data_IF_772712232449
#
_entry.id   IF_772712232449
#
_cell.length_a   1.000
_cell.length_b   1.000
_cell.length_c   1.000
_cell.angle_alpha   90.00
_cell.angle_beta   90.00
_cell.angle_gamma   90.00
#
_symmetry.space_group_name_H-M   'P 1'
#
loop_
_entity.id
_entity.type
_entity.pdbx_description
1 polymer ?
#
# COMPACT_ATOMS: atom_id res chain seq x y z
N UNK A 1 0.62 4.72 15.85
CA UNK A 1 -0.37 4.89 15.65
C UNK A 1 -0.95 6.10 16.12
N UNK A 2 -1.17 7.06 17.39
CA UNK A 2 -1.39 8.45 17.34
C UNK A 2 -1.07 9.61 16.86
N UNK A 3 0.08 9.23 16.03
CA UNK A 3 0.42 9.97 14.78
C UNK A 3 -1.01 10.02 13.55
N UNK A 4 -1.29 8.85 13.36
CA UNK A 4 -2.41 8.62 12.20
C UNK A 4 -3.56 9.32 12.23
N UNK A 5 -4.14 9.10 13.87
CA UNK A 5 -5.47 9.60 14.05
C UNK A 5 -5.13 11.03 14.53
N UNK A 6 -4.49 11.69 14.63
CA UNK A 6 -4.11 13.14 14.27
C UNK A 6 -3.90 13.86 13.22
N UNK A 7 -3.51 13.27 12.11
CA UNK A 7 -3.59 13.37 10.76
C UNK A 7 -5.27 13.47 10.30
N UNK A 8 -6.16 12.29 10.68
CA UNK A 8 -7.22 11.83 9.81
C UNK A 8 -8.47 13.02 10.18
N UNK A 9 -7.90 13.32 11.65
CA UNK A 9 -9.45 13.90 12.49
C UNK A 9 -8.82 15.30 13.54
N UNK A 10 -8.58 16.57 13.74
CA UNK A 10 -7.79 17.05 14.75
C UNK A 10 -8.52 16.91 15.83
N UNK A 11 -10.07 16.37 16.32
CA UNK A 11 -10.29 16.15 17.56
C UNK A 11 -10.33 14.71 18.05
N UNK A 12 -9.29 13.89 17.34
CA UNK A 12 -9.06 12.80 18.55
C UNK A 12 -8.75 12.76 20.08
N UNK A 13 -9.02 13.47 21.04
CA UNK A 13 -8.09 13.48 21.85
C UNK A 13 -8.19 11.75 22.27
N UNK A 14 -6.92 11.37 22.59
CA UNK A 14 -6.73 9.92 23.35
C UNK A 14 -7.50 8.73 23.30
N UNK A 15 -8.05 8.04 21.93
CA UNK A 15 -8.61 6.54 21.74
C UNK A 15 -8.01 6.19 22.84
N UNK A 16 -8.19 5.67 24.24
CA UNK A 16 -7.89 4.62 24.93
C UNK A 16 -7.72 3.46 24.39
N UNK A 17 -7.09 3.25 23.50
CA UNK A 17 -6.35 1.57 22.80
C UNK A 17 -6.28 0.95 24.37
N UNK A 18 -6.81 -0.12 24.70
CA UNK A 18 -7.16 -0.98 25.73
C UNK A 18 -6.45 -2.77 25.04
N UNK A 19 -5.12 -2.49 24.66
CA UNK A 19 -4.17 -3.90 23.87
C UNK A 19 -3.58 -3.84 24.81
N UNK A 20 -2.93 -5.18 24.85
CA UNK A 20 -1.60 -5.44 25.44
C UNK A 20 -0.50 -5.19 24.41
N UNK A 21 -0.68 -5.06 23.11
CA UNK A 21 0.78 -4.89 22.46
C UNK A 21 0.41 -3.20 21.44
N UNK A 22 -0.47 -2.59 22.56
CA UNK A 22 -0.83 -1.44 22.00
C UNK A 22 0.67 -0.33 21.29
N UNK A 23 1.81 -0.50 22.86
CA UNK A 23 2.82 0.02 22.30
C UNK A 23 3.95 -0.29 21.37
N UNK A 24 3.56 -1.67 21.12
CA UNK A 24 4.60 -1.81 19.51
C UNK A 24 4.62 -0.82 18.26
N UNK A 25 5.79 -0.50 17.84
CA UNK A 25 6.06 0.58 16.89
C UNK A 25 6.10 -0.87 15.61
N UNK A 26 5.22 0.39 14.56
CA UNK A 26 5.16 -0.42 13.28
C UNK A 26 6.32 0.73 12.77
N UNK A 27 7.37 -0.60 11.85
CA UNK A 27 8.47 0.67 10.88
C UNK A 27 8.08 1.54 10.07
N UNK A 28 6.65 1.41 8.99
CA UNK A 28 6.36 2.02 7.72
C UNK A 28 4.85 2.01 7.92
N UNK A 29 4.02 2.81 8.18
CA UNK A 29 2.48 3.03 7.92
C UNK A 29 2.07 3.97 6.72
N UNK A 30 1.30 3.58 5.85
CA UNK A 30 1.00 4.44 5.08
C UNK A 30 -0.48 4.32 4.50
N UNK A 31 -1.09 5.43 4.15
CA UNK A 31 -2.41 5.45 4.32
C UNK A 31 -2.41 6.09 2.35
N UNK A 32 -3.59 5.92 1.82
CA UNK A 32 -3.92 5.26 0.21
C UNK A 32 -5.38 6.16 0.46
N UNK A 33 -6.17 7.10 0.04
CA UNK A 33 -7.61 7.56 0.26
C UNK A 33 -7.72 7.65 -1.45
N UNK A 34 -8.62 6.83 -1.86
CA UNK A 34 -9.23 6.76 -3.12
C UNK A 34 -10.28 8.07 -2.90
N UNK A 35 -9.99 9.49 -3.90
CA UNK A 35 -11.11 10.44 -3.40
C UNK A 35 -12.51 10.35 -4.13
N UNK A 36 -12.74 9.68 -5.28
CA UNK A 36 -13.39 8.95 -5.96
C UNK A 36 -14.73 8.13 -5.41
N UNK A 37 -14.12 6.93 -4.94
CA UNK A 37 -14.92 6.27 -4.09
C UNK A 37 -15.08 5.97 -2.70
N UNK A 38 -13.84 7.50 -1.90
CA UNK A 38 -13.81 7.14 -0.55
C UNK A 38 -13.26 5.99 0.15
N UNK A 39 -12.77 4.78 -0.45
CA UNK A 39 -12.02 3.94 0.08
C UNK A 39 -10.61 4.29 0.31
N UNK A 40 -9.94 3.99 1.39
CA UNK A 40 -9.27 3.98 2.33
C UNK A 40 -8.30 2.70 2.28
N UNK A 41 -6.71 3.04 1.48
CA UNK A 41 -6.20 1.87 1.91
C UNK A 41 -4.52 1.76 2.98
N UNK A 42 -5.02 1.23 3.60
CA UNK A 42 -4.09 1.45 4.90
C UNK A 42 -2.59 0.29 4.73
N UNK A 43 -1.60 0.13 5.05
CA UNK A 43 -0.62 -0.55 4.36
C UNK A 43 0.41 -0.30 5.73
N UNK A 44 0.79 -1.36 6.29
CA UNK A 44 1.78 -1.31 7.30
C UNK A 44 2.82 -2.61 6.89
N UNK A 45 4.13 -1.85 6.67
CA UNK A 45 4.95 -2.22 7.01
C UNK A 45 6.06 -2.58 7.78
N UNK A 46 6.40 -4.10 8.29
CA UNK A 46 7.19 -4.24 9.19
C UNK A 46 9.01 -4.93 8.32
N UNK A 47 9.48 -4.71 8.84
CA UNK A 47 11.39 -4.58 7.49
C UNK A 47 11.81 -5.17 8.65
N UNK A 48 12.42 -6.49 8.75
CA UNK A 48 13.37 -7.68 9.01
C UNK A 48 14.71 -7.04 8.92
N UNK A 49 15.32 -6.86 9.74
CA UNK A 49 17.45 -7.03 9.25
C UNK A 49 17.48 -8.17 8.83
N UNK A 50 18.40 -8.19 7.75
CA UNK A 50 19.02 -8.97 6.30
C UNK A 50 19.42 -10.29 7.56
N UNK A 51 19.59 -10.07 8.69
CA UNK A 51 20.68 -11.78 9.06
C UNK A 51 19.08 -12.20 9.93
N UNK A 52 17.70 -11.97 10.04
CA UNK A 52 16.76 -12.23 10.27
C UNK A 52 15.90 -13.10 9.53
N UNK A 53 16.01 -13.89 9.14
CA UNK A 53 14.76 -15.38 8.29
C UNK A 53 13.69 -14.79 8.89
N UNK A 54 12.73 -15.01 8.45
CA UNK A 54 11.30 -15.01 8.18
C UNK A 54 10.90 -16.21 8.30
N UNK A 55 9.87 -16.71 9.47
CA UNK A 55 9.11 -17.42 10.00
C UNK A 55 8.24 -17.42 10.84
N UNK A 56 7.68 -18.26 11.82
CA UNK A 56 6.56 -17.83 12.23
C UNK A 56 6.36 -16.87 13.40
N UNK A 57 7.80 -16.78 14.19
CA UNK A 57 7.78 -15.98 15.01
C UNK A 57 7.63 -14.33 14.12
N UNK A 58 8.02 -14.18 13.31
CA UNK A 58 8.38 -12.54 12.52
C UNK A 58 6.89 -12.46 12.00
N UNK A 59 6.10 -13.75 11.64
CA UNK A 59 5.07 -13.64 11.17
C UNK A 59 3.83 -12.98 12.44
N UNK A 60 4.12 -14.00 13.58
CA UNK A 60 3.13 -13.60 15.01
C UNK A 60 2.98 -12.45 15.10
N UNK A 61 4.32 -11.56 15.06
CA UNK A 61 4.45 -10.12 15.32
C UNK A 61 3.38 -9.94 14.51
N UNK A 62 3.43 -9.81 13.08
CA UNK A 62 2.26 -9.24 12.69
C UNK A 62 0.81 -9.17 12.23
N UNK A 63 0.61 -10.41 12.64
CA UNK A 63 -0.13 -11.04 13.47
C UNK A 63 -0.95 -10.03 14.49
N UNK A 64 -0.03 -10.06 15.22
CA UNK A 64 -0.83 -8.83 17.15
C UNK A 64 -0.87 -7.59 16.22
N UNK A 65 -0.49 -6.91 15.32
CA UNK A 65 -0.98 -5.97 14.69
C UNK A 65 -1.95 -5.83 14.49
N UNK A 66 -2.15 -6.50 13.24
CA UNK A 66 -3.80 -6.71 13.06
C UNK A 66 -4.73 -6.96 13.91
N UNK A 67 -4.36 -8.30 15.12
CA UNK A 67 -5.48 -8.02 15.97
C UNK A 67 -5.59 -6.52 16.65
N UNK A 68 -4.84 -6.23 16.82
CA UNK A 68 -4.97 -4.92 17.58
C UNK A 68 -5.90 -4.00 16.88
N UNK A 69 -5.74 -4.06 15.61
CA UNK A 69 -6.18 -3.00 14.57
C UNK A 69 -7.99 -3.47 14.45
N UNK A 70 -8.08 -4.71 14.16
CA UNK A 70 -9.11 -5.36 14.22
C UNK A 70 -9.96 -5.44 15.57
N UNK A 71 -9.44 -4.90 17.05
CA UNK A 71 -10.56 -4.85 17.90
C UNK A 71 -10.81 -3.33 17.91
N UNK A 72 -10.72 -2.16 17.44
CA UNK A 72 -10.63 -0.96 17.32
C UNK A 72 -11.58 -0.69 16.37
N UNK A 73 -12.66 -0.55 16.64
CA UNK A 73 -14.05 -0.31 15.63
C UNK A 73 -13.79 0.93 14.53
N UNK A 74 -12.91 1.57 14.71
CA UNK A 74 -12.48 3.13 14.31
C UNK A 74 -11.33 2.56 13.68
N UNK A 75 -10.92 2.08 13.45
CA UNK A 75 -9.87 1.11 11.96
C UNK A 75 -10.69 0.03 11.06
N UNK A 76 -11.86 -0.14 11.93
CA UNK A 76 -12.92 -1.32 10.78
C UNK A 76 -14.26 -0.58 9.96
N UNK A 77 -14.10 0.60 9.85
CA UNK A 77 -14.78 1.24 9.07
C UNK A 77 -15.28 0.83 7.44
N UNK A 78 -16.49 0.11 7.07
CA UNK A 78 -16.44 -0.87 5.81
C UNK A 78 -15.59 -0.30 4.44
N UNK A 79 -15.80 0.71 4.15
CA UNK A 79 -14.59 1.25 3.14
C UNK A 79 -13.09 1.65 3.80
N UNK A 80 -12.90 0.95 4.45
CA UNK A 80 -11.13 0.69 4.70
C UNK A 80 -10.84 -0.89 4.17
N UNK A 81 -9.83 -0.75 3.98
CA UNK A 81 -9.06 -2.10 4.25
C UNK A 81 -7.54 -2.01 4.19
N UNK A 82 -6.88 -2.81 4.99
CA UNK A 82 -6.07 -3.30 5.41
C UNK A 82 -4.98 -4.50 4.82
N UNK A 83 -3.63 -3.80 4.61
CA UNK A 83 -2.19 -4.72 3.95
C UNK A 83 -1.55 -4.37 4.78
N UNK A 84 -0.79 -5.92 5.48
CA UNK A 84 0.28 -6.08 5.82
C UNK A 84 1.43 -6.56 5.61
N UNK A 85 2.90 -5.91 5.53
CA UNK A 85 3.84 -6.33 4.63
C UNK A 85 4.88 -6.72 5.29
N UNK A 86 5.20 -8.00 5.82
CA UNK A 86 6.53 -8.40 6.49
C UNK A 86 7.53 -9.19 5.16
N UNK A 87 8.68 -7.69 5.73
CA UNK A 87 9.16 -8.36 4.63
C UNK A 87 11.01 -8.51 5.42
N UNK A 88 11.37 -9.37 4.54
CA UNK A 88 13.12 -9.64 4.82
C UNK A 88 13.74 -10.20 3.96
N UNK A 89 15.36 -10.88 4.23
CA UNK A 89 16.04 -11.36 3.32
C UNK A 89 15.70 -12.38 3.06
N UNK A 90 15.47 -13.58 3.94
CA UNK A 90 15.34 -15.35 3.43
C UNK A 90 14.10 -15.84 4.00
N UNK A 91 13.67 -16.89 3.81
CA UNK A 91 12.95 -17.68 4.69
C UNK A 91 13.34 -18.39 5.82
N UNK A 92 13.15 -19.05 7.07
CA UNK A 92 13.41 -20.18 7.32
C UNK A 92 13.33 -21.34 6.76
N UNK A 93 13.92 -22.77 6.89
CA UNK A 93 14.36 -23.75 6.14
C UNK A 93 13.50 -24.34 6.47
N UNK A 94 12.44 -24.52 7.94
CA UNK A 94 11.27 -25.62 8.14
C UNK A 94 10.01 -24.99 7.11
N UNK A 95 10.12 -24.41 5.87
CA UNK A 95 9.29 -24.30 5.16
C UNK A 95 7.45 -23.92 5.53
N UNK A 96 7.77 -23.32 7.16
CA UNK A 96 6.34 -22.65 7.60
C UNK A 96 5.54 -21.44 6.83
N UNK A 97 6.46 -20.53 6.23
CA UNK A 97 6.54 -19.15 5.88
C UNK A 97 5.57 -19.79 3.87
N UNK A 98 6.35 -20.50 3.50
CA UNK A 98 6.35 -21.21 2.27
C UNK A 98 4.71 -21.80 2.19
N UNK A 99 4.38 -22.88 3.41
CA UNK A 99 3.29 -23.42 3.69
C UNK A 99 1.75 -22.61 3.65
N UNK A 100 2.48 -21.20 4.59
CA UNK A 100 1.10 -20.37 4.43
C UNK A 100 1.45 -19.96 3.65
N UNK A 101 1.85 -19.55 2.13
CA UNK A 101 1.56 -18.75 1.12
C UNK A 101 0.74 -20.01 0.51
N UNK A 102 1.25 -21.39 0.54
CA UNK A 102 0.79 -22.63 -0.18
C UNK A 102 -0.68 -22.39 -0.37
N UNK A 103 -0.95 -22.55 0.99
CA UNK A 103 -2.25 -22.48 1.51
C UNK A 103 -3.60 -21.76 1.25
N UNK A 104 -2.49 -20.29 1.22
CA UNK A 104 -3.70 -18.72 0.24
C UNK A 104 -3.13 -18.84 -1.31
N UNK A 105 -2.72 -19.61 -1.58
CA UNK A 105 -2.96 -19.82 -3.44
C UNK A 105 -4.14 -19.66 -4.28
N UNK A 106 -4.96 -20.02 -3.50
CA UNK A 106 -6.09 -20.04 -3.83
C UNK A 106 -7.09 -18.43 -3.96
N UNK A 107 -6.45 -17.60 -3.47
CA UNK A 107 -7.21 -16.77 -3.88
C UNK A 107 -6.14 -15.67 -4.86
N UNK A 108 -5.47 -16.16 -5.64
CA UNK A 108 -4.42 -15.53 -6.77
C UNK A 108 -3.10 -14.79 -6.58
N UNK A 109 -2.93 -14.01 -5.20
CA UNK A 109 -2.43 -13.19 -4.74
C UNK A 109 -1.00 -13.68 -4.29
N UNK A 110 0.07 -12.75 -4.68
CA UNK A 110 1.56 -13.51 -4.42
C UNK A 110 1.92 -13.29 -3.06
N UNK A 111 2.34 -14.38 -2.55
CA UNK A 111 3.15 -14.21 -1.22
C UNK A 111 1.97 -13.70 -0.02
N UNK A 112 0.75 -13.92 -0.46
CA UNK A 112 -0.18 -13.80 0.84
C UNK A 112 -0.34 -15.08 1.66
N UNK A 113 -0.35 -14.75 3.06
CA UNK A 113 0.14 -15.64 3.81
C UNK A 113 -1.24 -15.73 4.72
N UNK A 114 -2.00 -14.64 5.08
CA UNK A 114 -3.51 -14.51 5.63
C UNK A 114 -4.41 -13.65 4.37
N UNK A 115 -5.65 -13.79 4.65
CA UNK A 115 -7.24 -12.99 4.19
C UNK A 115 -7.73 -12.99 4.77
N UNK A 116 -8.81 -12.44 5.69
CA UNK A 116 -9.79 -12.31 6.35
C UNK A 116 -10.48 -11.08 6.05
N UNK A 117 -11.67 -10.87 5.25
CA UNK A 117 -12.50 -9.70 4.52
C UNK A 117 -11.64 -9.01 3.99
N UNK A 118 -11.16 -7.51 4.37
CA UNK A 118 -10.49 -6.63 3.99
C UNK A 118 -9.29 -6.40 4.36
N UNK A 119 -8.60 -7.62 5.25
CA UNK A 119 -7.86 -7.74 5.57
C UNK A 119 -6.72 -8.64 5.11
N UNK A 120 -5.59 -8.09 5.08
CA UNK A 120 -4.51 -9.06 4.54
C UNK A 120 -3.41 -9.18 4.70
N UNK A 121 -2.18 -10.17 4.98
CA UNK A 121 -0.80 -10.09 5.61
C UNK A 121 -0.33 -10.89 4.29
N UNK A 122 0.67 -10.15 3.52
CA UNK A 122 2.06 -10.36 2.73
C UNK A 122 3.20 -10.56 3.75
N UNK A 123 3.88 -11.80 3.31
CA UNK A 123 5.47 -11.94 3.21
C UNK A 123 6.41 -11.96 2.12
N UNK A 124 6.98 -10.91 2.10
CA UNK A 124 7.64 -10.91 0.93
C UNK A 124 9.59 -10.63 1.38
N UNK A 125 10.36 -11.25 0.49
CA UNK A 125 11.83 -11.20 0.46
C UNK A 125 12.14 -9.52 -0.52
N UNK A 126 12.94 -9.09 -0.19
CA UNK A 126 13.53 -8.22 -0.51
C UNK A 126 13.52 -8.12 -2.31
N UNK A 127 14.15 -9.06 -2.63
CA UNK A 127 14.44 -9.44 -4.42
C UNK A 127 13.10 -9.68 -4.66
N UNK A 128 11.81 -10.10 -4.12
CA UNK A 128 10.50 -10.00 -4.60
C UNK A 128 10.27 -8.30 -4.87
N UNK A 129 10.34 -7.86 -3.79
CA UNK A 129 10.22 -6.23 -3.48
C UNK A 129 10.82 -5.95 -4.61
N UNK A 130 12.01 -6.07 -4.74
CA UNK A 130 12.86 -4.87 -6.50
C UNK A 130 12.69 -5.54 -7.21
N UNK A 131 12.20 -6.93 -7.72
CA UNK A 131 11.74 -7.39 -8.73
C UNK A 131 10.28 -6.82 -9.27
N UNK A 132 9.77 -6.55 -8.87
CA UNK A 132 8.14 -6.46 -8.94
C UNK A 132 7.97 -4.72 -8.97
N UNK A 133 9.41 -4.26 -8.51
CA UNK A 133 9.77 -2.60 -8.42
C UNK A 133 10.15 -2.42 -9.86
N UNK A 134 10.98 -3.06 -10.62
CA UNK A 134 11.85 -3.23 -11.55
C UNK A 134 10.67 -3.29 -12.86
N UNK A 135 9.65 -4.04 -12.78
CA UNK A 135 8.85 -4.23 -13.96
C UNK A 135 8.12 -2.93 -13.72
N UNK A 136 7.45 -2.40 -12.62
CA UNK A 136 6.68 -1.54 -12.45
C UNK A 136 7.71 -0.10 -13.20
N UNK A 137 8.79 0.22 -12.64
CA UNK A 137 9.55 0.82 -13.45
C UNK A 137 9.66 1.37 -15.09
N UNK A 138 9.96 0.05 -15.01
CA UNK A 138 10.17 -0.40 -16.55
C UNK A 138 8.99 -0.12 -17.52
N UNK A 139 7.55 -0.45 -17.22
CA UNK A 139 6.67 -0.23 -17.82
C UNK A 139 6.45 1.34 -17.90
N UNK A 140 6.51 1.84 -16.59
CA UNK A 140 6.29 3.79 -16.50
C UNK A 140 7.18 4.17 -17.62
N UNK A 141 8.40 3.73 -17.88
CA UNK A 141 9.57 4.59 -19.00
C UNK A 141 9.26 4.31 -20.18
N UNK A 142 8.62 3.00 -20.54
CA UNK A 142 8.07 2.83 -21.72
C UNK A 142 6.97 3.32 -21.97
N UNK A 143 6.19 3.32 -21.09
CA UNK A 143 4.30 4.67 -21.49
C UNK A 143 5.50 6.11 -21.55
N UNK A 144 6.54 6.44 -20.80
CA UNK A 144 6.80 8.04 -20.69
C UNK A 144 7.27 7.91 -21.79
N UNK A 145 8.49 7.08 -22.53
CA UNK A 145 8.99 7.23 -24.00
C UNK A 145 8.10 7.34 -25.00
N UNK A 146 7.58 6.37 -25.11
CA UNK A 146 5.91 6.67 -26.31
C UNK A 146 4.96 7.55 -26.17
N UNK A 147 4.67 8.01 -24.93
CA UNK A 147 4.04 9.55 -24.71
C UNK A 147 4.89 10.64 -25.67
N UNK A 148 6.04 10.35 -25.03
CA UNK A 148 7.40 11.48 -26.03
C UNK A 148 7.34 11.22 -27.42
N UNK A 149 7.34 10.33 -27.80
CA UNK A 149 7.41 10.21 -29.73
C UNK A 149 6.31 10.71 -30.03
N UNK A 150 5.00 10.06 -29.81
CA UNK A 150 3.48 10.55 -29.98
C UNK A 150 3.93 12.12 -29.74
N UNK A 151 4.50 13.30 -29.12
CA UNK A 151 4.35 14.32 -29.00
C UNK A 151 4.68 14.88 -29.99
N UNK A 152 6.29 14.84 -30.13
CA UNK A 152 7.30 14.60 -31.00
C UNK A 152 7.15 14.48 -32.53
N UNK A 153 6.05 13.09 -33.05
CA UNK A 153 5.48 13.52 -34.22
C UNK A 153 4.04 14.65 -34.79
N UNK A 154 3.51 14.74 -32.96
CA UNK A 154 2.32 15.44 -33.35
C UNK A 154 2.60 17.08 -33.91
N UNK A 155 3.61 17.69 -32.44
CA UNK A 155 4.23 18.53 -32.77
C UNK A 155 5.91 19.22 -33.22
N UNK A 156 5.84 20.19 -34.09
CA UNK A 156 7.19 20.08 -34.68
C UNK A 156 8.14 21.15 -33.15
N UNK A 157 7.55 21.66 -32.25
CA UNK A 157 8.31 22.82 -31.64
C UNK A 157 7.39 22.12 -30.14
N UNK A 158 8.57 22.95 -28.81
CA UNK A 158 8.14 22.90 -27.48
C UNK A 158 6.89 23.93 -27.48
N UNK A 159 6.92 24.85 -27.79
CA UNK A 159 5.88 26.14 -28.26
C UNK A 159 4.17 25.37 -28.44
N UNK A 160 4.51 24.78 -29.77
CA UNK A 160 3.24 24.11 -29.75
C UNK A 160 2.61 23.27 -29.10
N UNK A 161 2.91 22.70 -28.07
CA UNK A 161 2.83 21.84 -27.07
C UNK A 161 2.35 22.44 -26.34
N UNK A 162 3.11 23.66 -25.82
CA UNK A 162 2.63 24.23 -24.60
C UNK A 162 1.19 25.02 -24.89
N UNK A 163 1.00 25.81 -26.24
CA UNK A 163 -0.27 26.53 -26.76
C UNK A 163 -1.12 25.11 -27.17
N UNK A 164 -1.20 24.05 -27.35
CA UNK A 164 -2.12 22.88 -27.20
C UNK A 164 -2.56 22.58 -26.20
N UNK A 165 -1.63 22.56 -25.04
CA UNK A 165 -1.99 22.22 -23.75
C UNK A 165 -3.00 23.72 -22.96
N UNK A 166 -2.74 24.44 -23.38
CA UNK A 166 -3.45 25.83 -22.88
C UNK A 166 -4.47 25.70 -23.80
N UNK A 167 -4.78 25.39 -24.48
CA UNK A 167 -6.34 25.33 -25.79
C UNK A 167 -7.15 24.46 -25.51
N UNK A 168 -6.64 23.20 -24.70
CA UNK A 168 -7.06 22.09 -23.84
C UNK A 168 -7.56 22.85 -22.48
N UNK A 169 -7.11 22.99 -21.67
CA UNK A 169 -7.20 23.43 -20.27
C UNK A 169 -8.28 24.86 -20.78
N UNK A 170 -8.15 25.25 -21.15
CA UNK A 170 -9.45 26.46 -21.51
C UNK A 170 -10.79 26.24 -22.00
N UNK A 171 -10.89 24.63 -22.62
CA UNK A 171 -11.69 24.33 -22.90
C UNK A 171 -12.33 23.41 -22.37
N UNK A 172 -12.37 23.13 -20.74
CA UNK A 172 -12.96 22.67 -20.08
C UNK A 172 -13.79 23.05 -19.84
N UNK A 173 -14.97 22.81 -19.54
CA UNK A 173 -15.84 23.72 -18.52
C UNK A 173 -16.15 24.08 -17.48
N UNK A 174 -16.25 25.06 -17.12
CA UNK A 174 -16.62 25.19 -15.61
C UNK A 174 -18.00 25.11 -15.21
N UNK A 175 -17.87 23.74 -14.58
CA UNK A 175 -19.21 22.88 -14.56
C UNK A 175 -18.38 22.27 -13.32
N UNK A 176 -18.56 22.41 -12.07
CA UNK A 176 -19.01 22.40 -10.19
C UNK A 176 -19.15 23.15 -9.91
N UNK A 177 -19.94 24.16 -9.97
CA UNK A 177 -20.28 25.02 -8.31
C UNK A 177 -21.65 24.37 -7.97
N UNK A 178 -21.27 22.86 -6.63
CA UNK A 178 -22.48 22.43 -6.31
C UNK A 178 -22.84 23.53 -5.09
N UNK A 179 -24.33 23.55 -5.53
CA UNK A 179 -25.07 24.24 -4.87
C UNK A 179 -25.85 23.11 -3.53
#
# INVERSE_FOLDING_TARGET
MRRYMSHLHKEYEDTGIEHPDKLKQMDIFAVRQDVHNGSINNIVVELKHPDIRLGEKQLSQVKKYLNVIMSVDQFNAPNMTWEFYLIGNTFKSDNFIKNEINSNKGHGERSLVFKVDRFKIYVKTWSEVFAEFQVRYDYLLKKLSMDRQKLQQTYQSADEVIDAQKESTARMPEEITVG
#
